data_IF_626168611202
#
_entry.id   IF_626168611202
#
_cell.length_a   1.000
_cell.length_b   1.000
_cell.length_c   1.000
_cell.angle_alpha   90.00
_cell.angle_beta   90.00
_cell.angle_gamma   90.00
#
_symmetry.space_group_name_H-M   'P 1'
#
loop_
_entity.id
_entity.type
_entity.pdbx_description
1 polymer ?
#
# COMPACT_ATOMS: atom_id res chain seq x y z
N UNK A 1 3.44 15.14 -15.37
CA UNK A 1 2.68 14.06 -14.15
C UNK A 1 2.65 12.19 -14.47
N UNK A 2 3.81 11.36 -13.88
CA UNK A 2 3.59 10.40 -14.34
C UNK A 2 3.64 9.13 -13.46
N UNK A 3 3.00 8.57 -13.60
CA UNK A 3 2.53 7.40 -12.45
C UNK A 3 3.03 5.96 -12.86
N UNK A 4 4.27 5.82 -12.16
CA UNK A 4 4.60 4.11 -11.57
C UNK A 4 3.77 3.46 -11.17
N UNK A 5 3.09 2.20 -11.16
CA UNK A 5 2.57 0.83 -10.40
C UNK A 5 3.40 -0.09 -10.00
N UNK A 6 3.82 -0.54 -8.70
CA UNK A 6 4.51 -1.51 -8.10
C UNK A 6 3.44 -2.40 -7.71
N UNK A 7 3.61 -3.68 -8.10
CA UNK A 7 2.58 -4.89 -7.44
C UNK A 7 3.24 -5.85 -6.53
N UNK A 8 3.25 -6.14 -5.46
CA UNK A 8 3.67 -7.08 -4.58
C UNK A 8 2.23 -7.80 -4.26
N UNK A 9 2.84 -9.45 -4.36
CA UNK A 9 1.63 -10.47 -3.81
C UNK A 9 2.57 -11.25 -2.88
N UNK A 10 2.03 -11.69 -1.45
CA UNK A 10 2.56 -12.86 -1.00
C UNK A 10 1.16 -13.08 -0.60
N UNK A 11 1.56 -14.79 -0.18
CA UNK A 11 0.53 -15.51 0.91
C UNK A 11 0.93 -15.20 2.53
N UNK A 12 -0.30 -15.20 3.00
CA UNK A 12 -0.95 -15.18 4.36
C UNK A 12 -1.84 -15.75 5.07
N UNK A 13 -2.24 -15.72 6.45
CA UNK A 13 -3.05 -15.83 7.23
C UNK A 13 -4.03 -14.58 7.67
N UNK A 14 -5.39 -15.18 6.99
CA UNK A 14 -6.08 -14.26 7.71
C UNK A 14 -7.24 -14.82 8.62
N UNK A 15 -6.98 -14.34 10.25
CA UNK A 15 -8.01 -15.02 11.47
C UNK A 15 -9.21 -14.17 11.49
N UNK A 16 -10.10 -15.03 11.01
CA UNK A 16 -11.60 -14.26 11.62
C UNK A 16 -12.11 -15.00 13.12
N UNK A 17 -12.80 -13.70 13.65
CA UNK A 17 -14.01 -14.39 14.65
C UNK A 17 -14.62 -15.41 14.12
N UNK A 18 -14.92 -16.51 14.84
CA UNK A 18 -16.59 -17.23 14.52
C UNK A 18 -16.09 -18.28 13.09
N UNK A 19 -14.97 -17.76 12.59
CA UNK A 19 -14.49 -18.62 10.88
C UNK A 19 -13.37 -19.69 11.26
N UNK A 20 -12.77 -19.00 11.97
CA UNK A 20 -11.00 -19.45 12.20
C UNK A 20 -10.11 -19.05 11.29
N UNK A 21 -8.84 -19.64 11.17
CA UNK A 21 -7.32 -18.81 10.25
C UNK A 21 -7.79 -19.68 8.99
N UNK A 22 -7.68 -19.03 8.25
CA UNK A 22 -7.67 -19.29 6.15
C UNK A 22 -6.12 -18.87 5.44
N UNK A 23 -5.97 -19.81 4.79
CA UNK A 23 -4.88 -19.25 3.81
C UNK A 23 -5.57 -18.08 2.86
N UNK A 24 -4.79 -16.60 2.84
CA UNK A 24 -5.37 -16.12 1.69
C UNK A 24 -4.27 -15.40 0.86
N UNK A 25 -4.45 -14.44 -0.17
CA UNK A 25 -3.54 -13.98 -0.84
C UNK A 25 -3.42 -12.42 -0.25
N UNK A 26 -2.48 -11.61 0.01
CA UNK A 26 -2.01 -10.28 0.36
C UNK A 26 -1.34 -9.71 -1.30
N UNK A 27 -2.38 -8.56 -1.59
CA UNK A 27 -1.38 -8.19 -2.96
C UNK A 27 -1.32 -6.37 -2.20
N UNK A 28 -0.28 -5.90 -2.75
CA UNK A 28 0.17 -4.41 -1.82
C UNK A 28 0.42 -3.65 -3.86
N UNK A 29 -0.32 -2.50 -3.68
CA UNK A 29 -0.26 -1.96 -5.06
C UNK A 29 0.69 -0.20 -4.58
N UNK A 30 1.41 -0.12 -4.93
CA UNK A 30 2.68 0.67 -4.41
C UNK A 30 2.33 1.93 -5.82
N UNK A 31 1.87 3.24 -6.01
CA UNK A 31 1.78 3.73 -6.70
C UNK A 31 2.47 5.21 -6.04
N UNK A 32 3.64 5.40 -7.30
CA UNK A 32 4.50 6.67 -6.93
C UNK A 32 4.21 7.58 -8.03
N UNK A 33 4.11 8.57 -7.99
CA UNK A 33 3.51 9.78 -8.83
C UNK A 33 4.47 10.63 -9.23
N UNK A 34 5.32 10.92 -9.96
CA UNK A 34 6.26 11.89 -10.27
C UNK A 34 5.45 13.52 -11.12
N UNK A 35 5.49 14.66 -10.59
CA UNK A 35 5.14 15.46 -10.84
C UNK A 35 6.41 16.31 -10.78
N UNK A 36 6.63 17.44 -12.38
CA UNK A 36 7.39 18.92 -12.43
C UNK A 36 6.87 19.61 -11.40
N UNK A 37 7.40 20.17 -10.72
CA UNK A 37 7.14 21.70 -9.70
C UNK A 37 8.39 22.69 -10.39
N UNK A 38 7.64 23.71 -10.16
CA UNK A 38 8.89 25.29 -9.79
C UNK A 38 10.08 24.70 -9.97
N UNK A 39 10.27 24.32 -8.26
CA UNK A 39 11.27 23.52 -7.62
C UNK A 39 11.15 22.79 -7.83
N UNK A 40 11.60 21.85 -8.70
CA UNK A 40 12.10 20.46 -8.89
C UNK A 40 11.13 19.65 -9.22
N UNK A 41 11.15 17.93 -9.10
CA UNK A 41 10.89 16.82 -8.92
C UNK A 41 10.13 16.93 -7.91
N UNK A 42 8.90 16.68 -8.21
CA UNK A 42 8.27 16.17 -6.20
C UNK A 42 7.92 14.85 -6.57
N UNK A 43 8.15 14.02 -5.65
CA UNK A 43 7.31 12.78 -5.46
C UNK A 43 6.09 12.21 -4.43
N UNK A 44 4.90 11.74 -5.19
CA UNK A 44 3.65 11.44 -4.54
C UNK A 44 3.91 9.97 -4.49
N UNK A 45 3.70 9.71 -2.96
CA UNK A 45 3.50 8.00 -3.01
C UNK A 45 1.87 7.55 -2.57
N UNK A 46 1.46 6.32 -3.00
CA UNK A 46 0.27 5.93 -2.19
C UNK A 46 0.15 4.21 -2.54
N UNK A 47 -0.25 4.01 -1.23
CA UNK A 47 -0.08 2.40 -1.67
C UNK A 47 -1.75 2.03 -0.92
N UNK A 48 -1.83 1.10 -1.58
CA UNK A 48 -3.18 -0.20 -1.15
C UNK A 48 -3.35 -1.39 -0.89
N UNK A 49 -3.84 -2.10 -0.54
CA UNK A 49 -3.73 -3.55 -0.11
C UNK A 49 -5.47 -4.32 -0.50
N UNK A 50 -5.07 -5.12 -1.44
CA UNK A 50 -6.12 -6.06 -1.74
C UNK A 50 -6.17 -7.39 -1.36
N UNK A 51 -7.26 -7.99 -0.61
CA UNK A 51 -6.91 -9.33 -0.32
C UNK A 51 -8.41 -9.55 -0.66
N UNK A 52 -8.87 -10.56 -1.69
CA UNK A 52 -10.05 -11.34 -2.31
C UNK A 52 -10.84 -12.21 -1.28
N UNK A 53 -10.17 -12.40 -0.14
CA UNK A 53 -10.79 -13.82 1.00
C UNK A 53 -11.26 -12.33 1.95
N UNK A 54 -10.64 -11.69 2.32
CA UNK A 54 -11.18 -10.46 2.87
C UNK A 54 -12.12 -9.56 2.73
N UNK A 55 -12.39 -9.39 0.96
CA UNK A 55 -13.04 -8.61 0.41
C UNK A 55 -14.82 -9.67 0.37
N UNK A 56 -14.31 -10.88 0.20
CA UNK A 56 -15.42 -11.97 0.43
C UNK A 56 -16.22 -12.06 1.96
N UNK A 57 -15.17 -12.05 2.50
CA UNK A 57 -15.86 -12.31 3.89
C UNK A 57 -16.44 -11.22 4.61
N UNK A 58 -16.59 -10.00 4.22
CA UNK A 58 -17.00 -8.44 4.97
C UNK A 58 -16.43 -7.56 4.07
N UNK A 59 -17.36 -6.19 4.51
CA UNK A 59 -16.73 -4.85 4.18
C UNK A 59 -15.82 -4.33 4.95
N UNK A 60 -15.40 -5.14 5.46
CA UNK A 60 -14.12 -4.65 5.78
C UNK A 60 -12.54 -4.17 5.37
N UNK A 61 -12.06 -2.42 6.13
CA UNK A 61 -11.51 -1.83 4.96
C UNK A 61 -9.82 -2.91 5.56
N UNK A 62 -9.16 -3.03 4.30
CA UNK A 62 -7.29 -3.45 4.46
C UNK A 62 -6.77 -2.20 4.82
N UNK A 63 -6.21 -1.50 5.81
CA UNK A 63 -4.91 -0.67 6.09
C UNK A 63 -3.62 -0.61 5.67
N UNK A 64 -3.21 -0.39 4.88
CA UNK A 64 -1.92 -1.27 4.43
C UNK A 64 -0.79 0.00 5.23
N UNK A 65 -0.06 -0.53 5.81
CA UNK A 65 1.38 -0.01 6.25
C UNK A 65 2.39 -0.39 5.50
N UNK A 66 3.02 0.69 5.27
CA UNK A 66 4.81 -0.02 4.52
C UNK A 66 5.35 1.36 4.59
N UNK A 67 7.01 0.74 4.59
CA UNK A 67 7.90 1.85 4.91
C UNK A 67 8.46 1.99 3.25
N UNK A 68 8.49 2.66 2.71
CA UNK A 68 9.56 2.99 0.89
C UNK A 68 10.65 3.42 1.45
N UNK A 69 12.08 3.11 1.38
CA UNK A 69 12.98 3.47 0.82
C UNK A 69 13.37 3.35 -0.26
N UNK A 70 14.02 5.00 -0.22
CA UNK A 70 14.40 5.46 -1.93
C UNK A 70 15.90 4.84 -1.89
N UNK A 71 16.31 4.32 -2.71
CA UNK A 71 17.84 3.52 -2.45
C UNK A 71 19.20 4.77 -3.00
N UNK A 72 18.51 6.26 -3.64
CA UNK A 72 19.00 6.76 -4.44
C UNK A 72 19.84 8.07 -3.28
N UNK A 73 18.81 8.58 -2.22
CA UNK A 73 18.94 9.14 -1.11
C UNK A 73 18.75 9.17 0.02
N UNK A 74 18.40 7.30 0.53
CA UNK A 74 18.66 6.41 1.18
C UNK A 74 17.61 7.28 2.25
N UNK A 75 16.02 8.46 2.03
CA UNK A 75 15.24 8.79 2.80
C UNK A 75 14.26 7.80 2.48
N UNK A 76 13.75 7.50 3.73
CA UNK A 76 12.48 6.38 4.15
C UNK A 76 11.01 7.58 3.90
N UNK A 77 10.40 6.88 3.73
CA UNK A 77 8.71 7.56 3.40
C UNK A 77 8.41 6.21 4.13
N UNK A 78 7.38 6.97 5.61
CA UNK A 78 6.60 5.67 6.07
C UNK A 78 4.70 6.48 5.27
N UNK A 79 3.98 5.17 5.30
CA UNK A 79 2.86 5.21 4.39
C UNK A 79 2.14 4.58 5.33
N UNK A 80 1.83 5.26 7.06
CA UNK A 80 1.17 4.83 7.90
C UNK A 80 -0.57 5.40 7.77
N UNK A 81 -1.70 4.38 8.01
CA UNK A 81 -2.74 4.74 7.78
C UNK A 81 -3.18 5.12 8.62
N UNK A 82 -2.51 5.47 9.55
CA UNK A 82 -3.01 6.43 10.88
C UNK A 82 -2.92 8.10 10.18
N UNK A 83 -2.00 8.85 9.64
CA UNK A 83 -2.02 9.75 8.94
C UNK A 83 -2.71 9.76 7.60
N UNK A 84 -3.37 10.83 6.99
CA UNK A 84 -3.95 11.37 6.36
C UNK A 84 -3.25 10.94 4.77
N UNK A 85 -3.78 10.67 3.87
CA UNK A 85 -3.66 10.83 2.39
C UNK A 85 -2.67 12.09 2.12
N UNK A 86 -1.71 12.17 1.71
CA UNK A 86 -1.04 12.97 1.46
C UNK A 86 -1.85 14.07 0.35
N UNK A 87 -1.29 15.30 0.74
CA UNK A 87 -2.38 16.10 -0.10
C UNK A 87 -1.92 16.37 -1.64
#
# INVERSE_FOLDING_TARGET
MTTKSFRFSTLGYLALEGVGALHASYTLLLNVTESDGKEGKKLFLSASMLCNAARAYGSGVIKSWCTVKNNIDNKKYVLDSKDKAFA
#
